data_IF_944937532606
#
_entry.id   IF_944937532606
#
_cell.length_a   1.000
_cell.length_b   1.000
_cell.length_c   1.000
_cell.angle_alpha   90.00
_cell.angle_beta   90.00
_cell.angle_gamma   90.00
#
_symmetry.space_group_name_H-M   'P 1'
#
loop_
_entity.id
_entity.type
_entity.pdbx_description
1 polymer ?
#
# COMPACT_ATOMS: atom_id res chain seq x y z
N UNK A 1 3.13 -3.37 5.20
CA UNK A 1 2.13 -2.95 5.00
C UNK A 1 0.97 -3.78 4.61
N UNK A 2 0.04 -3.94 4.95
CA UNK A 2 -1.45 -4.84 4.66
C UNK A 2 -2.35 -4.55 3.72
N UNK A 3 -2.75 -5.11 2.81
CA UNK A 3 -3.97 -4.46 2.24
C UNK A 3 -4.80 -5.98 1.87
N UNK A 4 -6.01 -5.89 2.70
CA UNK A 4 -6.63 -7.33 2.12
C UNK A 4 -8.18 -7.14 1.01
N UNK A 5 -8.38 -7.80 0.80
CA UNK A 5 -9.64 -7.70 -0.19
C UNK A 5 -10.59 -8.94 -0.51
N UNK A 6 -12.12 -8.80 -0.46
CA UNK A 6 -12.66 -9.89 -0.68
C UNK A 6 -13.22 -9.82 -1.98
N UNK A 7 -12.98 -11.07 -2.78
CA UNK A 7 -14.22 -11.32 -3.95
C UNK A 7 -15.65 -12.40 -3.64
N UNK A 8 -16.67 -11.44 -3.73
CA UNK A 8 -17.77 -12.35 -3.42
C UNK A 8 -18.56 -12.51 -4.57
N UNK A 9 -19.52 -13.57 -4.78
CA UNK A 9 -20.35 -13.86 -5.77
C UNK A 9 -21.73 -14.63 -4.98
N UNK A 10 -22.72 -15.07 -5.38
CA UNK A 10 -23.60 -15.94 -5.27
C UNK A 10 -23.04 -17.32 -4.58
N UNK A 11 -22.10 -17.72 -5.33
CA UNK A 11 -21.55 -19.15 -4.82
C UNK A 11 -20.37 -19.48 -3.94
N UNK A 12 -19.93 -18.28 -3.59
CA UNK A 12 -18.34 -18.22 -3.40
C UNK A 12 -18.11 -16.81 -3.00
N UNK A 13 -17.07 -17.12 -2.00
CA UNK A 13 -16.18 -16.00 -1.30
C UNK A 13 -14.70 -16.22 -1.25
N UNK A 14 -14.07 -15.27 -1.45
CA UNK A 14 -12.70 -15.44 -1.25
C UNK A 14 -12.18 -14.38 -0.61
N UNK A 15 -11.55 -14.44 0.47
CA UNK A 15 -10.83 -13.40 1.15
C UNK A 15 -9.52 -13.47 1.01
N UNK A 16 -8.24 -12.67 0.62
CA UNK A 16 -7.28 -12.55 0.62
C UNK A 16 -6.62 -11.63 1.17
N UNK A 17 -4.90 -11.03 1.10
CA UNK A 17 -4.21 -10.26 1.56
C UNK A 17 -2.82 -10.16 0.75
N UNK A 18 -2.20 -9.25 0.57
CA UNK A 18 -0.85 -9.05 0.30
C UNK A 18 -0.19 -8.23 1.47
N UNK A 19 1.18 -8.70 1.18
CA UNK A 19 2.09 -8.25 2.47
C UNK A 19 2.95 -7.73 1.96
N UNK A 20 3.52 -6.30 2.04
CA UNK A 20 4.65 -5.44 1.60
C UNK A 20 5.49 -4.92 2.77
N UNK A 21 6.79 -5.31 2.46
CA UNK A 21 8.07 -4.39 3.32
C UNK A 21 8.00 -3.20 3.20
N UNK A 22 7.62 -2.02 3.86
CA UNK A 22 8.91 -0.64 2.96
C UNK A 22 9.80 -0.12 4.18
N UNK A 23 10.91 -0.47 3.24
CA UNK A 23 11.77 -0.04 4.62
C UNK A 23 12.07 1.69 4.14
N UNK A 24 12.37 2.71 5.28
CA UNK A 24 12.77 4.20 4.77
C UNK A 24 14.03 4.42 5.65
N UNK A 25 14.79 5.71 4.76
CA UNK A 25 15.94 6.17 5.13
C UNK A 25 14.83 6.56 6.38
N UNK A 26 16.58 7.11 7.46
CA UNK A 26 16.56 7.97 8.96
C UNK A 26 15.75 9.11 8.50
N UNK A 27 14.52 9.71 9.03
CA UNK A 27 14.60 11.35 8.46
C UNK A 27 15.32 12.09 9.91
N UNK A 28 15.41 13.14 9.36
CA UNK A 28 15.75 14.27 10.13
C UNK A 28 14.34 15.09 10.40
N UNK A 29 14.64 15.55 11.75
CA UNK A 29 13.31 16.60 12.56
C UNK A 29 12.56 17.34 11.29
N UNK A 30 14.03 17.88 10.57
CA UNK A 30 13.77 19.37 9.36
C UNK A 30 12.84 18.74 8.14
N UNK A 31 13.02 17.58 7.78
CA UNK A 31 12.09 16.89 6.25
C UNK A 31 11.00 16.17 6.95
N UNK A 32 10.80 15.74 8.46
CA UNK A 32 9.55 15.51 8.98
C UNK A 32 8.29 16.88 8.79
N UNK A 33 8.94 18.16 9.52
CA UNK A 33 8.55 19.17 9.30
C UNK A 33 8.03 20.03 8.09
N UNK A 34 8.90 20.00 7.04
CA UNK A 34 8.95 19.72 5.60
C UNK A 34 7.69 19.03 5.60
N UNK A 35 7.47 17.80 5.05
CA UNK A 35 6.27 17.00 4.85
C UNK A 35 4.78 17.17 5.68
N UNK A 36 4.99 17.72 6.71
CA UNK A 36 3.76 17.73 7.60
C UNK A 36 3.26 18.73 7.19
N UNK A 37 4.02 20.10 6.46
CA UNK A 37 3.41 21.20 5.87
C UNK A 37 3.42 21.01 4.27
N UNK A 38 3.03 19.54 4.04
CA UNK A 38 2.71 19.32 2.57
C UNK A 38 1.09 19.38 2.79
N UNK A 39 0.65 18.99 3.68
CA UNK A 39 -1.18 18.23 4.42
C UNK A 39 -1.08 17.20 3.62
N UNK A 40 0.15 16.75 3.15
CA UNK A 40 -0.51 14.94 2.42
C UNK A 40 -0.33 13.64 3.31
N UNK A 41 0.19 14.15 4.87
CA UNK A 41 0.30 13.04 5.49
C UNK A 41 -1.11 12.74 6.40
N UNK A 42 -1.93 13.61 6.20
CA UNK A 42 -3.11 13.53 7.21
C UNK A 42 -4.27 12.91 6.78
N UNK A 43 -4.59 12.44 5.76
CA UNK A 43 -5.24 11.23 5.17
C UNK A 43 -4.89 9.72 4.87
N UNK A 44 -3.81 9.50 5.42
CA UNK A 44 -3.01 8.11 4.66
C UNK A 44 -2.47 7.54 6.35
N UNK A 45 -3.16 6.35 6.51
CA UNK A 45 -2.54 5.61 7.52
C UNK A 45 -0.97 5.82 8.15
N UNK A 46 -0.07 5.62 8.62
CA UNK A 46 1.32 5.21 8.95
C UNK A 46 1.82 7.06 9.02
N UNK A 47 0.97 7.85 8.42
CA UNK A 47 1.44 9.53 7.97
C UNK A 47 2.01 9.33 7.26
N UNK A 48 2.38 8.96 5.72
CA UNK A 48 3.17 8.94 5.19
C UNK A 48 2.09 8.48 3.46
N UNK A 49 2.27 9.14 2.50
CA UNK A 49 2.04 7.99 0.73
C UNK A 49 3.50 7.98 -0.07
N UNK A 50 2.98 6.83 -0.38
CA UNK A 50 4.42 6.11 -1.50
C UNK A 50 3.83 6.99 -2.69
N UNK A 51 2.90 7.35 -3.16
CA UNK A 51 2.83 8.33 -4.14
C UNK A 51 2.34 9.71 -3.74
N UNK A 52 3.53 10.43 -3.40
CA UNK A 52 4.12 11.76 -3.65
C UNK A 52 5.37 12.30 -2.75
N UNK A 53 5.19 13.04 -1.71
CA UNK A 53 6.49 13.39 -1.03
C UNK A 53 7.10 12.48 0.02
N UNK A 54 6.09 12.20 0.39
CA UNK A 54 6.00 10.94 0.87
C UNK A 54 7.54 9.23 0.78
N UNK A 55 7.62 9.47 -0.83
CA UNK A 55 7.69 8.60 -1.43
C UNK A 55 9.44 8.29 -1.32
N UNK A 56 9.55 10.28 -1.47
CA UNK A 56 11.41 10.09 -1.11
C UNK A 56 12.07 9.94 -0.06
N UNK A 57 11.14 8.93 1.12
CA UNK A 57 11.85 8.35 2.54
C UNK A 57 11.86 7.10 2.41
N UNK A 58 11.27 6.50 0.87
CA UNK A 58 11.01 4.96 1.04
C UNK A 58 12.58 4.71 0.24
N UNK A 59 13.76 3.91 1.03
CA UNK A 59 14.77 3.44 0.57
C UNK A 59 14.62 2.07 -0.49
N UNK A 60 13.30 1.33 0.52
CA UNK A 60 13.29 -0.17 -0.29
C UNK A 60 11.61 -0.79 -0.12
N UNK A 61 11.59 -1.70 -1.22
CA UNK A 61 9.93 -2.20 -1.33
C UNK A 61 10.31 -3.48 -1.34
N UNK A 62 10.02 -4.77 -0.51
CA UNK A 62 10.27 -5.64 -0.55
C UNK A 62 8.79 -6.55 -0.73
N UNK A 63 8.09 -6.50 -1.97
CA UNK A 63 6.96 -7.09 -2.30
C UNK A 63 6.09 -6.52 -3.18
N UNK A 64 4.81 -6.53 -3.24
CA UNK A 64 4.23 -5.94 -4.16
C UNK A 64 3.72 -3.70 -4.30
N UNK A 65 4.71 -3.58 -5.05
CA UNK A 65 3.88 -1.80 -4.57
C UNK A 65 2.66 -1.52 -4.81
N UNK A 66 1.87 -1.95 -5.82
CA UNK A 66 0.51 -1.85 -5.62
C UNK A 66 -0.12 -1.91 -4.51
N UNK A 67 0.18 -2.71 -3.83
CA UNK A 67 -0.23 -3.41 -2.27
C UNK A 67 0.14 -2.22 -1.37
N UNK A 68 1.27 -1.06 -1.64
CA UNK A 68 1.32 -0.29 -1.10
C UNK A 68 0.48 1.11 -1.27
N UNK A 69 0.55 0.88 -2.72
CA UNK A 69 -0.51 2.07 -2.70
C UNK A 69 -2.52 2.27 -2.14
N UNK A 70 -2.68 0.45 -1.96
CA UNK A 70 -3.66 0.54 -1.55
C UNK A 70 -4.44 -0.87 -2.17
N UNK A 71 -3.93 -1.58 -3.10
CA UNK A 71 -4.25 -2.49 -3.74
C UNK A 71 -3.58 -3.20 -4.70
N UNK A 72 -3.07 -4.40 -4.13
CA UNK A 72 -2.72 -5.54 -4.64
C UNK A 72 -3.00 -6.22 -6.05
N UNK A 73 -2.92 -5.21 -7.31
CA UNK A 73 -4.07 -5.53 -8.61
C UNK A 73 -3.22 -7.29 -9.11
N UNK A 74 -2.33 -7.53 -8.82
CA UNK A 74 -1.47 -8.89 -9.60
C UNK A 74 -2.14 -10.01 -8.44
N UNK A 75 -1.86 -10.06 -7.19
CA UNK A 75 -2.46 -10.89 -6.28
C UNK A 75 -4.59 -11.31 -7.06
N UNK A 76 -4.48 -10.06 -6.62
CA UNK A 76 -6.08 -9.76 -7.14
C UNK A 76 -6.69 -10.60 -8.56
N UNK A 77 -6.08 -10.16 -9.33
CA UNK A 77 -6.29 -10.60 -10.71
C UNK A 77 -6.37 -12.51 -10.63
N UNK A 78 -4.88 -13.09 -9.89
CA UNK A 78 -4.75 -14.12 -9.82
C UNK A 78 -6.19 -15.24 -9.11
N UNK A 79 -6.42 -13.88 -8.05
CA UNK A 79 -7.97 -14.71 -7.37
C UNK A 79 -8.80 -14.22 -8.34
N UNK A 80 -8.79 -13.57 -8.81
CA UNK A 80 -10.61 -13.59 -9.61
C UNK A 80 -10.27 -14.35 -10.86
N UNK A 81 -9.41 -15.21 -11.62
CA UNK A 81 -8.97 -16.06 -12.36
C UNK A 81 -10.09 -17.50 -11.73
N UNK A 82 -9.97 -17.68 -10.86
CA UNK A 82 -10.44 -18.97 -9.78
C UNK A 82 -12.15 -18.62 -9.76
N UNK A 83 -12.39 -17.14 -9.74
CA UNK A 83 -13.86 -17.32 -9.99
C UNK A 83 -14.32 -17.46 -11.77
N UNK A 84 -13.46 -17.80 -12.45
CA UNK A 84 -14.31 -17.98 -13.58
C UNK A 84 -14.82 -16.87 -14.18
N UNK A 85 -14.25 -15.65 -13.80
CA UNK A 85 -15.31 -14.59 -14.92
C UNK A 85 -13.74 -14.22 -16.03
#
# INVERSE_FOLDING_TARGET
VITAFCLRSRKQEIIDHEITDVTFYSLTEREIDAYLSTGEPYDKAGGYGIQGWGGIFIEKVQGCYFNVVGFPLGRFYQRLKELNI
#
